data_IF_558613891148
#
_entry.id   IF_558613891148
#
_cell.length_a   1.000
_cell.length_b   1.000
_cell.length_c   1.000
_cell.angle_alpha   90.00
_cell.angle_beta   90.00
_cell.angle_gamma   90.00
#
_symmetry.space_group_name_H-M   'P 1'
#
loop_
_entity.id
_entity.type
_entity.pdbx_description
1 polymer ?
#
# COMPACT_ATOMS: atom_id res chain seq x y z
N UNK A 1 28.63 9.83 -8.49
CA UNK A 1 28.23 8.49 -7.83
C UNK A 1 26.33 8.07 -7.88
N UNK A 2 26.07 7.32 -8.76
CA UNK A 2 24.62 6.90 -8.93
C UNK A 2 23.74 6.02 -7.41
N UNK A 3 23.36 6.97 -6.61
CA UNK A 3 22.35 6.33 -5.76
C UNK A 3 21.38 4.96 -6.78
N UNK A 4 21.65 3.63 -6.30
CA UNK A 4 21.32 2.84 -6.25
C UNK A 4 20.32 2.71 -5.32
N UNK A 5 18.57 2.71 -5.99
CA UNK A 5 17.70 2.17 -4.83
C UNK A 5 17.84 1.19 -4.62
N UNK A 6 17.96 0.34 -3.18
CA UNK A 6 17.33 -1.01 -2.54
C UNK A 6 16.34 -1.22 -2.19
N UNK A 7 15.96 -2.51 -2.25
CA UNK A 7 14.89 -2.93 -1.44
C UNK A 7 14.30 -2.04 -0.15
N UNK A 8 15.41 -2.28 0.88
CA UNK A 8 14.82 -1.56 1.85
C UNK A 8 14.43 -0.20 1.91
N UNK A 9 14.81 0.55 0.43
CA UNK A 9 14.41 1.89 0.72
C UNK A 9 13.41 1.97 -0.19
N UNK A 10 12.95 1.04 -1.16
CA UNK A 10 11.56 0.67 -1.57
C UNK A 10 10.66 0.42 -0.44
N UNK A 11 10.81 -0.58 0.61
CA UNK A 11 10.79 -0.62 1.81
C UNK A 11 9.48 0.72 2.71
N UNK A 12 10.84 1.15 2.93
CA UNK A 12 10.54 2.73 3.52
C UNK A 12 9.65 3.68 2.88
N UNK A 13 9.81 3.25 1.41
CA UNK A 13 8.70 4.54 0.95
C UNK A 13 7.33 4.34 0.98
N UNK A 14 6.81 3.13 0.98
CA UNK A 14 6.12 2.41 1.08
C UNK A 14 5.42 2.60 2.60
N UNK A 15 6.37 1.92 3.60
CA UNK A 15 6.21 2.19 4.66
C UNK A 15 5.51 3.84 5.18
N UNK A 16 6.74 5.01 4.79
CA UNK A 16 6.13 6.44 4.70
C UNK A 16 4.80 6.51 4.02
N UNK A 17 4.39 6.30 2.44
CA UNK A 17 3.24 6.20 2.63
C UNK A 17 1.60 5.82 3.15
N UNK A 18 2.06 4.53 3.71
CA UNK A 18 1.10 3.79 4.71
C UNK A 18 0.67 4.57 5.54
N UNK A 19 1.49 5.37 6.52
CA UNK A 19 1.50 6.34 7.38
C UNK A 19 1.64 7.62 7.22
N UNK A 20 1.02 7.98 5.67
CA UNK A 20 0.54 9.43 5.27
C UNK A 20 -0.83 8.98 4.96
N UNK A 21 -1.08 10.13 5.96
CA UNK A 21 -2.95 10.60 5.33
C UNK A 21 -2.71 11.02 4.14
N UNK A 22 -3.78 10.87 3.20
CA UNK A 22 -3.70 11.46 1.95
C UNK A 22 -4.73 13.56 3.02
N UNK A 23 -3.96 14.06 1.44
CA UNK A 23 -3.94 15.38 1.27
C UNK A 23 -3.92 16.07 2.88
N UNK A 24 -2.59 15.64 3.53
CA UNK A 24 -1.49 15.78 4.58
C UNK A 24 -0.01 16.53 4.01
N UNK A 25 -0.66 16.70 2.50
CA UNK A 25 0.71 17.49 1.48
C UNK A 25 0.10 18.32 1.27
N UNK A 26 0.25 19.94 0.95
CA UNK A 26 -0.78 20.87 0.15
C UNK A 26 -1.17 21.17 -1.34
N UNK A 27 -2.42 20.69 -1.41
CA UNK A 27 -2.64 20.46 -3.19
C UNK A 27 -1.84 19.31 -3.42
N UNK A 28 -1.47 18.21 -2.99
CA UNK A 28 -1.43 16.49 -3.12
C UNK A 28 -2.47 15.38 -2.25
N UNK A 29 -2.83 14.57 -3.55
CA UNK A 29 -3.71 13.73 -2.92
C UNK A 29 -3.13 12.51 -2.02
N UNK A 30 -1.42 12.57 -2.14
CA UNK A 30 -0.42 11.56 -1.81
C UNK A 30 -1.17 11.06 -0.51
N UNK A 31 -0.61 9.73 -0.10
CA UNK A 31 -0.55 8.84 1.19
C UNK A 31 -1.86 7.87 1.14
N UNK A 32 -2.13 7.21 1.92
CA UNK A 32 -3.37 6.16 2.24
C UNK A 32 -4.03 6.41 3.03
N UNK A 33 -5.57 6.29 2.42
CA UNK A 33 -6.61 6.74 2.67
C UNK A 33 -7.19 5.81 3.69
N UNK A 34 -6.84 5.46 4.90
CA UNK A 34 -7.35 4.67 5.97
C UNK A 34 -8.64 4.82 6.25
N UNK A 35 -9.57 6.16 5.69
CA UNK A 35 -10.47 6.49 6.51
C UNK A 35 -11.72 5.78 5.45
N UNK A 36 -11.51 5.86 4.25
CA UNK A 36 -12.33 5.27 2.99
C UNK A 36 -12.56 3.48 3.35
N UNK A 37 -11.38 2.84 4.15
CA UNK A 37 -12.00 1.56 4.55
C UNK A 37 -12.97 1.16 5.62
N UNK A 38 -12.77 2.29 6.31
CA UNK A 38 -13.74 2.60 7.72
C UNK A 38 -15.15 1.78 7.02
N UNK A 39 -16.24 1.23 7.79
CA UNK A 39 -16.95 0.44 7.54
C UNK A 39 -17.61 -0.10 6.47
N UNK A 40 -16.70 -0.06 5.70
CA UNK A 40 -16.50 -0.60 4.06
C UNK A 40 -16.81 -2.56 4.60
N UNK A 41 -17.90 -2.90 3.71
CA UNK A 41 -18.11 -4.80 4.10
C UNK A 41 -16.57 -5.22 3.69
N UNK A 42 -16.39 -6.49 4.57
CA UNK A 42 -15.26 -7.04 4.49
C UNK A 42 -15.00 -7.72 3.09
N UNK A 43 -16.22 -7.56 2.50
CA UNK A 43 -16.39 -8.72 1.07
C UNK A 43 -16.12 -7.76 -0.24
N UNK A 44 -15.81 -6.58 0.28
CA UNK A 44 -15.61 -5.13 -0.79
C UNK A 44 -14.40 -5.31 -1.57
N UNK A 45 -13.93 -5.60 -2.59
CA UNK A 45 -12.94 -5.63 -3.20
C UNK A 45 -12.15 -4.15 -3.57
N UNK A 46 -11.55 -3.76 -3.03
CA UNK A 46 -11.14 -2.11 -2.81
C UNK A 46 -9.36 -2.58 -3.37
N UNK A 47 -8.80 -4.02 -3.27
CA UNK A 47 -7.45 -3.91 -3.49
C UNK A 47 -6.83 -3.10 -4.62
N UNK A 48 -7.73 -3.60 -5.86
CA UNK A 48 -6.99 -3.03 -7.14
C UNK A 48 -6.77 -1.55 -7.10
N UNK A 49 -7.76 -0.71 -6.23
CA UNK A 49 -7.65 0.81 -6.33
C UNK A 49 -6.46 1.27 -5.72
N UNK A 50 -6.44 0.95 -4.49
CA UNK A 50 -5.27 0.59 -3.37
C UNK A 50 -3.94 0.78 -4.26
N UNK A 51 -3.94 -0.51 -4.86
CA UNK A 51 -2.57 -1.08 -5.94
C UNK A 51 -2.10 0.08 -6.56
N UNK A 52 -3.47 0.78 -7.43
CA UNK A 52 -3.15 1.80 -8.70
C UNK A 52 -2.71 2.73 -7.86
N UNK A 53 -3.42 3.31 -6.71
CA UNK A 53 -3.30 4.30 -6.31
C UNK A 53 -1.55 4.27 -5.54
N UNK A 54 -1.26 3.08 -4.96
CA UNK A 54 0.09 3.26 -4.49
C UNK A 54 1.09 3.61 -5.69
N UNK A 55 1.39 2.93 -7.01
CA UNK A 55 1.50 2.93 -7.96
C UNK A 55 1.99 3.91 -8.39
N UNK A 56 0.68 4.93 -8.08
CA UNK A 56 1.16 6.51 -8.88
C UNK A 56 1.94 7.43 -7.87
N UNK A 57 1.54 7.14 -6.25
CA UNK A 57 1.91 8.11 -5.28
C UNK A 57 3.41 7.42 -5.46
N UNK A 58 4.02 5.90 -5.16
CA UNK A 58 5.37 5.55 -5.15
C UNK A 58 5.92 5.85 -6.19
N UNK A 59 6.15 6.08 -7.51
CA UNK A 59 6.22 5.61 -8.91
C UNK A 59 7.54 4.64 -8.85
N UNK A 60 8.43 4.37 -7.60
CA UNK A 60 9.51 3.11 -7.85
C UNK A 60 9.04 1.66 -8.15
N UNK A 61 7.73 1.66 -7.78
CA UNK A 61 7.07 0.66 -8.22
C UNK A 61 6.11 0.48 -9.39
N UNK A 62 6.28 1.47 -10.23
CA UNK A 62 5.62 1.67 -11.64
C UNK A 62 7.24 1.05 -12.54
N UNK A 63 7.98 0.69 -11.95
CA UNK A 63 9.06 0.05 -12.73
C UNK A 63 9.24 -1.48 -12.11
N UNK A 64 8.46 -1.75 -11.63
CA UNK A 64 8.20 -3.42 -10.94
C UNK A 64 7.28 -3.73 -11.86
N UNK A 65 7.49 -5.43 -12.54
CA UNK A 65 6.13 -6.13 -12.42
C UNK A 65 5.05 -5.91 -12.67
N UNK A 66 3.98 -6.08 -13.24
CA UNK A 66 2.44 -5.88 -12.60
C UNK A 66 2.05 -6.76 -11.18
N UNK A 67 2.77 -8.34 -11.43
CA UNK A 67 2.53 -9.08 -10.67
C UNK A 67 3.56 -9.21 -9.20
N UNK A 68 4.78 -7.87 -9.29
CA UNK A 68 5.29 -7.76 -8.49
C UNK A 68 5.03 -7.30 -6.89
N UNK A 69 3.37 -6.35 -6.75
CA UNK A 69 2.35 -6.24 -5.88
C UNK A 69 1.37 -6.97 -5.62
N UNK A 70 1.14 -7.65 -4.62
CA UNK A 70 -0.48 -8.20 -3.87
C UNK A 70 -0.71 -7.76 -2.98
N UNK A 71 -1.93 -7.47 -2.78
CA UNK A 71 -2.91 -7.08 -2.09
C UNK A 71 -3.61 -8.17 -1.44
N UNK A 72 -3.90 -8.86 -0.02
CA UNK A 72 -4.77 -10.02 0.00
C UNK A 72 -4.91 -9.53 1.66
N UNK A 73 -6.31 -10.05 1.85
CA UNK A 73 -6.50 -10.23 3.66
C UNK A 73 -6.68 -11.56 3.67
N UNK A 74 -6.38 -11.61 4.81
CA UNK A 74 -6.92 -12.94 6.29
C UNK A 74 -7.76 -12.38 7.02
N UNK A 75 -9.00 -13.64 7.06
CA UNK A 75 -9.85 -13.14 7.81
C UNK A 75 -9.23 -13.82 9.33
N UNK A 76 -9.04 -12.87 10.31
CA UNK A 76 -9.28 -13.05 12.26
C UNK A 76 -10.22 -13.23 12.70
N UNK A 77 -10.45 -14.68 13.65
CA UNK A 77 -11.49 -14.38 14.11
C UNK A 77 -11.35 -13.99 15.80
N UNK A 78 -12.62 -13.18 16.62
CA UNK A 78 -13.66 -12.95 15.75
C UNK A 78 -13.61 -11.37 15.28
N UNK A 79 -14.43 -11.93 13.91
CA UNK A 79 -14.88 -10.85 12.65
C UNK A 79 -13.47 -9.38 12.86
N UNK A 80 -12.67 -9.72 12.20
CA UNK A 80 -11.44 -9.11 11.63
C UNK A 80 -10.70 -9.38 10.44
N UNK A 81 -10.48 -8.37 9.57
CA UNK A 81 -9.56 -9.06 8.47
C UNK A 81 -8.38 -7.63 8.87
N UNK A 82 -7.16 -8.82 8.68
CA UNK A 82 -5.86 -8.22 8.42
C UNK A 82 -5.55 -8.23 6.62
N UNK A 83 -5.23 -7.06 6.46
CA UNK A 83 -4.67 -6.48 5.21
C UNK A 83 -2.89 -6.73 5.26
N UNK A 84 -2.36 -7.40 4.29
CA UNK A 84 -1.00 -7.71 3.37
C UNK A 84 -1.04 -7.18 2.14
N UNK A 85 0.07 -6.56 2.12
CA UNK A 85 0.43 -5.87 1.00
C UNK A 85 2.10 -6.79 1.19
N UNK A 86 2.34 -7.64 -0.45
CA UNK A 86 3.62 -7.87 -0.54
C UNK A 86 3.66 -7.12 -2.11
N UNK A 87 5.09 -6.83 -1.76
CA UNK A 87 6.54 -6.30 -2.67
C UNK A 87 7.33 -7.24 -2.86
N UNK A 88 7.58 -8.20 -3.98
CA UNK A 88 8.70 -9.38 -4.34
C UNK A 88 8.36 -10.21 -2.53
N UNK A 89 9.74 -10.12 -2.46
CA UNK A 89 9.49 -11.10 -0.84
C UNK A 89 9.40 -10.52 0.53
N UNK A 90 8.83 -9.08 -0.02
CA UNK A 90 8.36 -8.35 1.67
C UNK A 90 7.14 -8.55 1.78
N UNK A 91 6.62 -9.02 2.58
CA UNK A 91 5.54 -8.60 3.50
C UNK A 91 5.27 -7.60 4.32
N UNK A 92 4.14 -6.72 3.95
CA UNK A 92 3.83 -5.78 4.94
C UNK A 92 2.68 -5.71 5.48
N UNK A 93 2.14 -6.05 6.66
CA UNK A 93 0.83 -5.90 7.83
C UNK A 93 0.27 -4.33 7.46
N UNK A 94 -0.83 -4.25 6.97
CA UNK A 94 -1.13 -2.90 7.00
C UNK A 94 -2.32 -2.55 8.22
N UNK A 95 -3.12 -3.26 8.35
CA UNK A 95 -4.29 -3.28 9.58
C UNK A 95 -3.94 -4.63 10.03
#
# INVERSE_FOLDING_TARGET
MTAKITQTDVEKMVRHWLATPVNSYLGSDYGFDKHALLFTPLTMNTADEMIAKLRRDVPVLAMLPSDAINLYSIPLSPDKLHFILEIGDIALDIM
#
